data_IF_589388313196
#
_entry.id   IF_589388313196
#
_cell.length_a   1.000
_cell.length_b   1.000
_cell.length_c   1.000
_cell.angle_alpha   90.00
_cell.angle_beta   90.00
_cell.angle_gamma   90.00
#
_symmetry.space_group_name_H-M   'P 1'
#
loop_
_entity.id
_entity.type
_entity.pdbx_description
1 polymer ?
#
# COMPACT_ATOMS: atom_id res chain seq x y z
N UNK A 1 -16.14 35.44 -2.41
CA UNK A 1 -16.19 34.74 -3.23
C UNK A 1 -16.71 33.28 -2.01
N UNK A 2 -17.92 32.40 -1.85
CA UNK A 2 -18.23 31.18 -0.91
C UNK A 2 -17.20 30.01 -2.05
N UNK A 3 -16.55 29.40 -0.82
CA UNK A 3 -15.80 27.93 -1.60
C UNK A 3 -16.43 27.25 -1.87
N UNK A 4 -17.25 26.36 -3.20
CA UNK A 4 -17.98 25.69 -3.54
C UNK A 4 -17.54 24.03 -2.54
N UNK A 5 -19.00 24.21 -1.71
CA UNK A 5 -18.71 23.00 -1.09
C UNK A 5 -18.73 21.80 -1.90
N UNK A 6 -17.58 21.00 -1.40
CA UNK A 6 -17.19 19.67 -1.77
C UNK A 6 -17.99 18.40 -1.42
N UNK A 7 -18.98 18.41 -2.30
CA UNK A 7 -20.16 17.02 -2.40
C UNK A 7 -19.71 15.68 -2.51
N UNK A 8 -18.90 14.86 -1.12
CA UNK A 8 -18.74 13.69 -1.12
C UNK A 8 -19.42 12.79 -2.19
N UNK A 9 -19.63 12.40 -3.61
CA UNK A 9 -20.19 11.41 -4.39
C UNK A 9 -20.24 10.22 -4.08
N UNK A 10 -18.84 9.73 -3.67
CA UNK A 10 -19.11 8.37 -3.39
C UNK A 10 -18.35 8.68 -1.89
N UNK A 11 -18.88 6.70 -0.98
CA UNK A 11 -18.23 6.55 0.13
C UNK A 11 -16.34 6.96 -0.20
N UNK A 12 -16.23 7.21 1.18
CA UNK A 12 -14.68 7.48 1.12
C UNK A 12 -13.66 6.26 2.12
N UNK A 13 -12.90 6.02 1.25
CA UNK A 13 -12.18 4.96 2.26
C UNK A 13 -10.84 5.03 2.25
N UNK A 14 -10.17 5.10 3.55
CA UNK A 14 -9.04 5.17 3.89
C UNK A 14 -7.92 3.87 3.71
N UNK A 15 -6.73 3.69 2.82
CA UNK A 15 -6.40 2.73 2.93
C UNK A 15 -4.73 2.72 2.75
N UNK A 16 -4.10 2.15 3.58
CA UNK A 16 -2.18 1.97 3.36
C UNK A 16 -1.61 0.70 2.65
N UNK A 17 -0.26 1.03 1.92
CA UNK A 17 0.47 -0.19 2.02
C UNK A 17 1.39 -0.60 2.78
N UNK A 18 1.26 -1.66 3.28
CA UNK A 18 2.09 -2.35 4.37
C UNK A 18 2.84 -3.70 3.84
N UNK A 19 4.17 -3.65 4.67
CA UNK A 19 5.20 -4.75 4.08
C UNK A 19 6.50 -4.27 4.34
N UNK A 20 6.95 -5.39 3.82
CA UNK A 20 8.93 -5.25 3.64
C UNK A 20 9.23 -4.37 3.11
N UNK A 21 10.48 -3.78 3.23
CA UNK A 21 11.11 -3.01 2.68
C UNK A 21 11.57 -3.63 0.79
N UNK A 22 11.86 -2.86 -0.15
CA UNK A 22 11.93 -3.53 -1.29
C UNK A 22 11.03 -4.21 -1.53
N UNK A 23 10.01 -4.31 -1.25
CA UNK A 23 8.76 -5.79 -1.81
C UNK A 23 8.05 -4.73 -2.66
N UNK A 24 7.94 -3.19 -3.21
CA UNK A 24 7.62 -2.78 -4.25
C UNK A 24 6.17 -2.06 -3.81
N UNK A 25 6.08 -1.37 -2.42
CA UNK A 25 4.80 -0.95 -2.16
C UNK A 25 4.81 0.19 -2.42
N UNK A 26 5.63 1.51 -3.17
CA UNK A 26 6.06 2.66 -3.81
C UNK A 26 5.66 2.45 -4.91
N UNK A 27 6.39 1.35 -5.73
CA UNK A 27 5.98 0.67 -6.88
C UNK A 27 4.55 0.53 -7.32
N UNK A 28 3.90 -0.41 -6.65
CA UNK A 28 2.25 -0.64 -6.40
C UNK A 28 1.24 0.72 -6.18
N UNK A 29 1.95 1.62 -5.27
CA UNK A 29 1.15 2.96 -5.52
C UNK A 29 1.09 3.63 -6.98
N UNK A 30 2.34 3.98 -7.38
CA UNK A 30 2.09 4.23 -8.47
C UNK A 30 1.45 3.44 -9.57
N UNK A 31 1.44 2.25 -9.70
CA UNK A 31 0.91 1.70 -10.27
C UNK A 31 -0.83 1.61 -10.20
N UNK A 32 -1.31 1.44 -9.51
CA UNK A 32 -2.48 2.19 -9.02
C UNK A 32 -3.10 2.95 -9.58
N UNK A 33 -2.69 4.12 -9.08
CA UNK A 33 -2.73 5.71 -10.01
C UNK A 33 -2.93 5.62 -11.45
N UNK A 34 -1.49 4.93 -12.06
CA UNK A 34 -1.35 4.74 -13.65
C UNK A 34 -2.93 4.44 -14.15
N UNK A 35 -3.16 2.74 -13.82
CA UNK A 35 -4.37 2.15 -13.89
C UNK A 35 -5.55 3.09 -13.48
N UNK A 36 -5.65 3.67 -12.43
CA UNK A 36 -7.23 4.31 -12.21
C UNK A 36 -7.03 5.61 -13.23
N UNK A 37 -6.06 6.52 -13.58
CA UNK A 37 -5.40 7.20 -14.78
C UNK A 37 -6.31 7.48 -16.03
N UNK A 38 -5.64 5.73 -16.53
CA UNK A 38 -6.36 5.27 -17.97
C UNK A 38 -7.45 5.02 -17.79
N UNK A 39 -8.42 5.22 -16.84
CA UNK A 39 -10.11 4.99 -16.79
C UNK A 39 -10.44 5.96 -16.33
N UNK A 40 -9.87 7.01 -16.55
CA UNK A 40 -10.26 8.58 -16.01
C UNK A 40 -10.39 8.59 -14.61
N UNK A 41 -10.26 7.93 -13.72
CA UNK A 41 -10.48 7.70 -12.45
C UNK A 41 -9.46 8.52 -11.20
N UNK A 42 -8.49 8.88 -11.67
CA UNK A 42 -7.06 9.60 -10.86
C UNK A 42 -6.07 10.49 -11.68
N UNK A 43 -5.52 10.96 -11.13
CA UNK A 43 -4.31 11.81 -11.78
C UNK A 43 -3.65 10.87 -11.56
N UNK A 44 -2.64 10.20 -12.96
CA UNK A 44 -1.38 9.71 -12.30
C UNK A 44 -0.01 10.36 -12.11
N UNK A 45 0.86 9.55 -11.06
CA UNK A 45 1.42 9.97 -10.06
C UNK A 45 3.00 9.11 -10.50
N UNK A 46 3.68 9.89 -11.12
CA UNK A 46 5.17 8.77 -11.01
C UNK A 46 5.45 8.15 -10.00
N UNK A 47 6.28 7.13 -10.31
CA UNK A 47 7.02 6.42 -8.56
C UNK A 47 7.98 7.91 -8.38
N UNK A 48 8.58 8.26 -9.20
CA UNK A 48 9.77 9.51 -8.78
C UNK A 48 9.01 10.56 -7.85
N UNK A 49 7.65 11.06 -8.13
CA UNK A 49 6.72 11.72 -7.56
C UNK A 49 6.37 11.07 -6.16
N UNK A 50 5.99 10.23 -5.90
CA UNK A 50 5.69 9.58 -4.73
C UNK A 50 6.81 9.18 -3.81
N UNK A 51 7.82 9.04 -4.09
CA UNK A 51 9.45 8.62 -3.34
C UNK A 51 9.74 9.87 -2.89
N UNK A 52 9.38 10.95 -3.97
CA UNK A 52 9.63 12.30 -3.81
C UNK A 52 8.94 13.26 -2.64
N UNK A 53 7.81 12.56 -2.80
CA UNK A 53 6.53 13.56 -1.82
C UNK A 53 7.04 12.99 -0.47
N UNK A 54 7.75 11.10 -0.29
CA UNK A 54 8.13 10.84 0.61
C UNK A 54 9.22 11.70 1.59
N UNK A 55 10.14 12.16 0.57
CA UNK A 55 11.53 12.65 1.34
C UNK A 55 11.62 13.86 1.07
N UNK A 56 10.62 14.62 1.06
CA UNK A 56 10.71 16.04 0.65
C UNK A 56 9.95 16.67 2.39
N UNK A 57 8.96 16.07 2.74
CA UNK A 57 8.71 16.37 3.86
C UNK A 57 10.13 16.17 5.41
N UNK A 58 10.86 15.46 5.06
CA UNK A 58 11.76 14.87 6.19
C UNK A 58 12.89 16.14 6.26
N UNK A 59 12.79 17.10 5.49
CA UNK A 59 13.39 18.02 5.72
C UNK A 59 13.11 19.58 5.86
N UNK A 60 12.75 19.77 6.97
CA UNK A 60 12.71 20.68 7.90
C UNK A 60 13.35 20.88 9.14
N UNK A 61 14.55 21.98 9.92
CA UNK A 61 14.73 21.91 10.75
C UNK A 61 14.78 20.85 11.97
N UNK A 62 16.60 21.00 12.40
CA UNK A 62 17.19 20.23 12.88
C UNK A 62 16.76 20.66 14.54
N UNK A 63 15.68 21.33 14.53
CA UNK A 63 15.14 22.15 16.02
C UNK A 63 13.02 21.77 16.36
N UNK A 64 12.50 20.72 15.17
CA UNK A 64 11.42 20.73 15.27
C UNK A 64 10.79 19.19 14.70
N UNK A 65 10.68 18.45 15.56
CA UNK A 65 9.95 17.35 15.63
C UNK A 65 9.78 16.54 14.58
N UNK A 66 10.05 15.60 13.87
CA UNK A 66 10.43 14.81 13.27
C UNK A 66 8.84 14.84 12.38
N UNK A 67 9.01 15.70 10.94
CA UNK A 67 7.45 15.54 10.19
C UNK A 67 7.61 14.09 9.07
N UNK A 68 6.58 13.02 9.66
CA UNK A 68 7.20 11.31 8.92
C UNK A 68 6.40 11.92 7.32
N UNK A 69 7.71 11.63 6.58
CA UNK A 69 6.97 12.26 4.71
C UNK A 69 6.30 10.59 4.55
N UNK A 70 4.94 11.07 4.29
CA UNK A 70 4.03 10.61 3.93
C UNK A 70 3.75 10.86 2.42
N UNK A 71 3.75 9.87 1.78
CA UNK A 71 3.26 9.86 0.57
C UNK A 71 1.66 10.15 0.76
N UNK A 72 0.76 10.81 0.08
CA UNK A 72 -0.71 10.94 0.19
C UNK A 72 -1.20 10.84 -1.27
N UNK A 73 -2.01 9.62 -1.49
CA UNK A 73 -2.61 9.92 -2.98
C UNK A 73 -4.19 9.54 -3.00
N UNK A 74 -4.67 10.14 -3.84
CA UNK A 74 -5.88 9.32 -3.87
C UNK A 74 -6.24 9.03 -5.28
N UNK A 75 -7.43 8.13 -5.55
CA UNK A 75 -7.64 7.70 -6.80
C UNK A 75 -9.35 7.15 -6.24
N UNK A 76 -9.58 6.99 -7.51
CA UNK A 76 -11.12 6.38 -7.25
C UNK A 76 -11.56 4.81 -8.20
N UNK A 77 -12.80 4.46 -7.78
CA UNK A 77 -12.99 3.37 -8.62
C UNK A 77 -14.59 3.90 -9.29
N UNK A 78 -15.62 2.98 -9.59
CA UNK A 78 -16.78 3.44 -10.17
C UNK A 78 -17.83 3.40 -8.70
N UNK A 79 -17.21 2.94 -7.72
CA UNK A 79 -18.22 2.39 -6.32
C UNK A 79 -17.16 3.55 -4.85
N UNK A 80 -16.22 3.72 -4.94
CA UNK A 80 -15.36 4.49 -4.01
C UNK A 80 -14.39 5.40 -4.60
N UNK A 81 -13.84 6.41 -3.40
CA UNK A 81 -13.04 7.29 -3.48
C UNK A 81 -12.13 6.86 -2.27
N UNK A 82 -10.69 6.26 -3.00
CA UNK A 82 -9.56 6.06 -1.85
C UNK A 82 -9.00 7.09 -1.33
N UNK A 83 -8.62 7.39 -0.30
CA UNK A 83 -7.16 8.12 0.59
C UNK A 83 -6.01 7.31 0.27
N UNK A 84 -4.87 7.04 -0.04
CA UNK A 84 -3.94 5.74 -0.12
C UNK A 84 -3.11 7.12 0.60
N UNK A 85 -2.36 5.89 1.69
CA UNK A 85 -1.34 6.61 2.40
C UNK A 85 -0.22 5.76 2.18
N UNK A 86 1.04 6.02 1.39
CA UNK A 86 2.78 4.83 1.23
C UNK A 86 3.19 5.69 2.24
N UNK A 87 3.99 4.63 2.69
CA UNK A 87 4.79 4.95 3.86
C UNK A 87 6.08 4.15 3.68
N UNK A 88 7.43 4.50 3.21
CA UNK A 88 8.44 4.26 2.77
C UNK A 88 9.32 3.60 3.43
N UNK A 89 9.08 3.96 4.97
CA UNK A 89 9.74 3.43 6.22
C UNK A 89 9.58 2.57 6.82
N UNK A 90 10.17 1.55 7.74
CA UNK A 90 9.65 0.70 8.25
C UNK A 90 9.31 1.16 10.02
N UNK A 91 10.15 2.46 10.33
CA UNK A 91 10.18 3.52 11.69
C UNK A 91 8.78 4.26 11.22
N UNK A 92 8.61 4.84 9.99
CA UNK A 92 7.87 5.82 9.85
C UNK A 92 6.27 5.07 9.66
N UNK A 93 6.33 3.76 9.36
CA UNK A 93 5.40 3.09 9.53
C UNK A 93 4.83 2.60 10.74
N UNK A 94 5.69 2.73 11.88
CA UNK A 94 5.21 2.04 12.76
C UNK A 94 4.67 3.15 13.63
N UNK A 95 5.78 4.83 13.82
CA UNK A 95 5.25 5.39 14.03
C UNK A 95 3.71 6.49 13.41
N UNK A 96 3.81 6.18 12.12
CA UNK A 96 2.67 6.94 12.01
C UNK A 96 1.12 5.57 12.40
N UNK A 97 1.50 4.57 12.23
CA UNK A 97 0.34 3.56 12.85
C UNK A 97 -0.27 3.85 14.35
N UNK A 98 0.92 4.34 15.43
CA UNK A 98 0.72 4.10 16.76
C UNK A 98 0.31 5.81 17.04
N UNK A 99 0.33 7.03 16.16
CA UNK A 99 0.09 8.07 16.12
C UNK A 99 -1.36 8.13 15.98
N UNK A 100 -2.17 7.46 15.39
CA UNK A 100 -3.47 7.84 15.09
C UNK A 100 -3.59 8.12 13.83
N UNK A 101 -2.31 8.97 13.21
CA UNK A 101 -2.40 10.13 11.98
C UNK A 101 -2.70 8.99 10.69
N UNK A 102 -3.25 7.64 10.79
CA UNK A 102 -3.78 7.27 9.78
C UNK A 102 -5.32 5.69 10.58
N UNK A 103 -6.35 6.67 10.85
CA UNK A 103 -7.35 5.27 10.73
C UNK A 103 -7.78 4.91 9.50
N UNK A 104 -6.88 3.84 9.11
CA UNK A 104 -7.29 3.08 7.57
C UNK A 104 -8.59 2.20 8.19
N UNK A 105 -9.35 2.21 7.02
CA UNK A 105 -10.47 1.65 7.04
C UNK A 105 -9.79 -0.23 6.32
N UNK A 106 -8.44 -0.12 5.76
CA UNK A 106 -8.21 -1.15 5.17
C UNK A 106 -6.92 -0.93 4.94
N UNK A 107 -5.21 -2.53 4.89
CA UNK A 107 -4.47 -2.43 4.21
C UNK A 107 -4.26 -3.14 3.33
N UNK A 108 -3.12 -3.07 2.32
CA UNK A 108 -2.65 -3.81 1.14
C UNK A 108 -1.48 -3.88 1.73
N UNK A 109 -1.33 -5.53 2.00
CA UNK A 109 0.26 -6.34 2.09
C UNK A 109 0.73 -6.45 1.37
N UNK A 110 1.55 -6.07 1.29
CA UNK A 110 2.76 -6.25 -0.14
C UNK A 110 3.37 -7.16 0.42
N UNK A 111 3.38 -8.57 -0.60
CA UNK A 111 4.94 -9.45 -0.59
C UNK A 111 5.28 -9.40 -2.27
N UNK A 112 6.75 -9.76 -2.11
CA UNK A 112 7.57 -10.04 -3.07
C UNK A 112 6.97 -11.39 -3.18
N UNK A 113 6.52 -12.31 -3.98
CA UNK A 113 6.53 -13.39 -4.45
C UNK A 113 7.94 -14.31 -4.42
N UNK A 114 8.87 -13.14 -4.84
CA UNK A 114 10.41 -14.10 -5.34
C UNK A 114 11.14 -14.29 -3.39
N UNK A 115 10.79 -13.50 -2.83
CA UNK A 115 11.20 -13.83 -1.53
C UNK A 115 10.20 -13.96 -0.28
N UNK A 116 8.82 -14.24 -0.48
CA UNK A 116 7.68 -14.35 0.83
C UNK A 116 7.91 -13.31 1.54
N UNK A 117 7.12 -13.83 2.49
CA UNK A 117 6.73 -12.54 4.01
C UNK A 117 8.38 -12.49 4.61
N UNK A 118 8.51 -11.67 4.75
CA UNK A 118 9.81 -11.29 5.52
C UNK A 118 10.22 -10.41 6.99
N UNK A 119 10.84 -10.67 7.85
CA UNK A 119 10.16 -10.07 9.38
C UNK A 119 9.44 -8.58 9.15
N UNK A 120 10.05 -7.89 8.95
CA UNK A 120 9.03 -6.62 8.75
C UNK A 120 7.34 -6.87 8.47
N UNK A 121 7.09 -7.85 7.43
CA UNK A 121 6.07 -8.09 7.14
C UNK A 121 5.35 -8.94 8.20
N UNK A 122 5.78 -9.17 9.10
CA UNK A 122 5.02 -10.15 10.45
C UNK A 122 4.86 -8.91 11.17
N UNK A 123 6.05 -8.00 11.29
CA UNK A 123 5.68 -6.41 12.68
C UNK A 123 4.51 -5.76 11.85
N UNK A 124 4.57 -5.35 10.70
CA UNK A 124 3.38 -4.74 10.07
C UNK A 124 2.02 -5.54 10.25
N UNK A 125 1.99 -6.40 9.96
CA UNK A 125 0.41 -7.27 10.05
C UNK A 125 0.36 -7.18 11.93
N UNK A 126 0.88 -7.31 12.69
CA UNK A 126 1.06 -7.57 14.16
C UNK A 126 0.47 -5.91 13.88
N UNK A 127 1.40 -5.12 14.52
CA UNK A 127 0.87 -3.61 14.14
C UNK A 127 -0.63 -3.60 13.62
N UNK A 128 -0.68 -3.63 12.48
CA UNK A 128 -2.05 -3.08 11.79
C UNK A 128 -3.04 -4.23 12.63
N UNK A 129 -3.13 -5.22 13.43
CA UNK A 129 -4.26 -5.90 14.34
C UNK A 129 -4.49 -5.08 15.25
N UNK A 130 -3.08 -4.41 16.06
CA UNK A 130 -2.77 -3.95 17.09
C UNK A 130 -4.05 -1.99 17.47
N UNK A 131 -3.72 -1.74 15.91
CA UNK A 131 -3.88 -0.46 15.57
C UNK A 131 -5.41 -0.50 14.90
N UNK A 132 -5.94 -1.71 15.33
CA UNK A 132 -7.58 -2.29 14.82
C UNK A 132 -7.98 -2.15 13.01
N UNK A 133 -7.10 -1.86 12.17
CA UNK A 133 -7.40 -2.08 10.85
C UNK A 133 -7.80 -3.36 10.32
N UNK A 134 -9.55 -2.97 9.84
CA UNK A 134 -10.52 -4.02 9.95
C UNK A 134 -10.45 -5.19 8.71
N UNK A 135 -9.99 -4.59 7.86
CA UNK A 135 -9.62 -5.17 6.66
C UNK A 135 -8.34 -5.03 5.81
N UNK A 136 -7.85 -6.64 5.11
CA UNK A 136 -6.59 -6.66 4.41
C UNK A 136 -6.39 -7.36 3.24
N UNK A 137 -5.95 -6.73 2.08
CA UNK A 137 -6.06 -7.39 1.20
C UNK A 137 -4.63 -7.74 1.00
N UNK A 138 -3.72 -8.96 0.22
CA UNK A 138 -2.31 -8.94 -0.28
C UNK A 138 -2.38 -8.77 -1.66
N UNK A 139 -1.36 -8.31 -2.25
CA UNK A 139 -0.25 -8.27 -2.98
C UNK A 139 0.78 -9.22 -3.37
N UNK A 140 0.86 -10.07 -3.96
CA UNK A 140 1.74 -11.04 -4.46
C UNK A 140 2.58 -10.18 -5.50
N UNK A 141 3.67 -9.18 -5.26
CA UNK A 141 4.32 -8.43 -6.33
C UNK A 141 5.26 -9.23 -6.95
N UNK A 142 5.87 -8.92 -7.39
CA UNK A 142 7.45 -9.24 -8.73
C UNK A 142 6.79 -10.48 -9.01
N UNK A 143 5.83 -10.88 -9.33
CA UNK A 143 5.47 -11.95 -9.93
C UNK A 143 6.15 -12.77 -11.26
N UNK A 144 6.46 -11.75 -12.00
CA UNK A 144 7.45 -11.67 -13.10
C UNK A 144 9.01 -11.94 -13.02
N UNK A 145 9.35 -12.19 -12.05
CA UNK A 145 10.65 -12.93 -11.60
C UNK A 145 10.79 -14.60 -11.16
N UNK A 146 9.49 -14.83 -10.95
CA UNK A 146 9.33 -16.45 -10.56
C UNK A 146 8.25 -17.42 -11.53
N UNK A 147 8.94 -17.89 -11.93
CA UNK A 147 8.79 -18.77 -13.25
C UNK A 147 7.76 -20.21 -12.89
N UNK A 148 8.25 -20.75 -11.51
CA UNK A 148 7.96 -21.81 -10.81
C UNK A 148 6.17 -21.70 -10.42
N UNK A 149 5.28 -22.21 -10.23
CA UNK A 149 3.68 -21.97 -10.01
C UNK A 149 3.81 -22.54 -8.36
N UNK A 150 4.66 -23.42 -8.31
CA UNK A 150 4.53 -24.60 -6.89
C UNK A 150 5.11 -23.40 -5.99
N UNK A 151 6.06 -22.61 -6.07
CA UNK A 151 6.76 -21.67 -5.17
C UNK A 151 5.99 -20.04 -4.52
N UNK A 152 4.83 -19.95 -6.35
CA UNK A 152 3.73 -19.21 -5.84
C UNK A 152 2.82 -19.39 -5.10
N UNK A 153 2.16 -20.54 -5.16
CA UNK A 153 1.28 -21.22 -4.18
C UNK A 153 1.55 -21.48 -3.27
N UNK A 154 3.24 -22.15 -2.40
CA UNK A 154 4.01 -22.21 -1.29
C UNK A 154 4.06 -20.61 -0.55
N UNK A 155 4.24 -19.47 -1.30
CA UNK A 155 4.43 -18.02 -0.60
C UNK A 155 2.87 -17.66 -0.62
N UNK A 156 2.11 -18.30 -1.18
CA UNK A 156 0.27 -18.08 -0.57
C UNK A 156 -0.09 -18.37 0.57
N UNK A 157 0.15 -19.65 0.43
CA UNK A 157 -0.22 -20.19 1.59
C UNK A 157 0.55 -19.62 3.24
N UNK A 158 2.00 -19.45 3.09
CA UNK A 158 3.22 -19.71 3.80
C UNK A 158 2.34 -17.94 4.68
N UNK A 159 1.68 -16.51 3.40
CA UNK A 159 0.86 -15.32 4.04
C UNK A 159 -0.28 -15.69 4.39
N UNK A 160 -1.10 -16.73 4.05
CA UNK A 160 -2.28 -16.99 4.81
C UNK A 160 -2.16 -17.88 5.71
N UNK A 161 -1.17 -18.65 6.04
CA UNK A 161 -1.01 -19.16 7.54
C UNK A 161 -0.51 -17.80 8.49
N UNK A 162 0.39 -17.19 8.17
CA UNK A 162 0.89 -15.86 9.16
C UNK A 162 -0.24 -14.95 9.15
N UNK A 163 -1.47 -14.57 8.65
CA UNK A 163 -2.60 -13.63 8.63
C UNK A 163 -3.41 -14.64 9.52
N UNK A 164 -3.21 -15.77 9.69
CA UNK A 164 -4.45 -16.59 10.25
C UNK A 164 -3.75 -16.65 11.77
N UNK A 165 -2.57 -16.60 12.23
CA UNK A 165 -1.74 -16.48 13.11
C UNK A 165 -1.81 -15.34 13.86
N UNK A 166 -2.17 -14.26 13.23
CA UNK A 166 -2.75 -12.79 13.92
C UNK A 166 -3.88 -12.23 13.52
N UNK A 167 -4.36 -13.35 13.69
CA UNK A 167 -6.14 -13.18 13.69
C UNK A 167 -6.81 -12.22 12.60
N UNK A 168 -6.29 -12.19 11.11
CA UNK A 168 -6.82 -12.13 10.08
C UNK A 168 -7.46 -13.32 9.53
N UNK A 169 -8.76 -13.43 8.81
CA UNK A 169 -9.21 -14.80 8.17
C UNK A 169 -8.69 -14.63 6.89
N UNK A 170 -7.55 -15.10 7.45
CA UNK A 170 -5.70 -15.80 6.34
C UNK A 170 -7.20 -16.24 5.14
N UNK A 171 -7.84 -17.37 5.28
CA UNK A 171 -8.13 -18.66 4.27
C UNK A 171 -8.96 -17.86 3.45
N UNK A 172 -9.74 -16.62 3.65
CA UNK A 172 -11.06 -15.87 2.79
C UNK A 172 -10.34 -14.66 2.30
N UNK A 173 -8.77 -13.94 3.16
CA UNK A 173 -8.49 -12.99 2.30
C UNK A 173 -7.99 -12.57 0.99
N UNK A 174 -8.50 -11.63 -0.12
CA UNK A 174 -8.02 -11.83 -1.20
C UNK A 174 -6.75 -11.60 -1.79
N UNK A 175 -5.68 -12.72 -2.59
CA UNK A 175 -4.70 -12.44 -2.85
C UNK A 175 -4.97 -12.82 -4.55
N UNK A 176 -3.84 -10.94 -4.46
CA UNK A 176 -3.82 -11.28 -5.86
C UNK A 176 -2.28 -10.93 -6.39
N UNK A 177 -1.99 -11.81 -7.34
CA UNK A 177 -0.71 -12.06 -7.78
C UNK A 177 -0.48 -11.22 -9.25
N UNK A 178 0.95 -10.13 -9.22
CA UNK A 178 1.21 -9.48 -10.25
C UNK A 178 2.30 -9.09 -10.31
N UNK A 179 3.05 -8.22 -11.18
CA UNK A 179 4.32 -7.05 -10.99
C UNK A 179 3.59 -5.68 -11.54
N UNK A 180 3.69 -5.06 -10.59
CA UNK A 180 3.33 -3.33 -10.31
C UNK A 180 4.93 -2.52 -11.44
N UNK A 181 5.93 -3.83 -11.38
CA UNK A 181 6.41 -2.98 -12.71
C UNK A 181 6.76 -3.05 -14.33
N UNK A 182 5.67 -4.31 -14.42
CA UNK A 182 4.99 -4.58 -15.41
C UNK A 182 3.94 -3.79 -15.83
N UNK A 183 3.53 -3.57 -14.75
CA UNK A 183 1.95 -2.35 -15.18
C UNK A 183 2.26 -1.13 -15.26
N UNK A 184 3.75 -0.65 -15.07
CA UNK A 184 4.40 0.71 -15.13
C UNK A 184 5.09 0.87 -16.44
N UNK A 185 5.99 -0.58 -16.64
CA UNK A 185 6.43 -0.54 -18.09
C UNK A 185 5.67 -0.29 -19.70
N UNK A 186 4.64 -1.22 -19.35
CA UNK A 186 3.18 -1.23 -20.31
C UNK A 186 2.76 0.00 -20.82
N UNK A 187 3.11 1.04 -20.80
CA UNK A 187 2.99 2.43 -21.58
C UNK A 187 2.68 2.64 -22.67
N UNK A 188 3.40 1.79 -23.63
CA UNK A 188 3.64 1.95 -25.24
C UNK A 188 3.04 0.37 -26.10
N UNK A 189 1.81 0.00 -25.62
CA UNK A 189 0.97 -0.91 -26.84
C UNK A 189 -0.62 -0.38 -26.57
#
# INVERSE_FOLDING_TARGET
MAKAKYERRKPHVNIGTIGHVDHGKTTLTSALTKVCAERGMAKFISYDEVAKASVSQGRRDATKILTIAIAHVEYETAQRHYAHVDCPGHADYVKNMITGAAQMDGAILVVSAADGPMPQTREHILLARQVGVPYIVVFLNKADKVDDQELLELVELEVRELLTKYEFPGDTIPIITGSATKVLSLIHI
#
